data_IF_650107207398
#
_entry.id   IF_650107207398
#
_cell.length_a   1.000
_cell.length_b   1.000
_cell.length_c   1.000
_cell.angle_alpha   90.00
_cell.angle_beta   90.00
_cell.angle_gamma   90.00
#
_symmetry.space_group_name_H-M   'P 1'
#
loop_
_entity.id
_entity.type
_entity.pdbx_description
1 polymer ?
#
# COMPACT_ATOMS: atom_id res chain seq x y z
N UNK A 1 10.75 5.00 17.69
CA UNK A 1 9.00 5.64 18.38
C UNK A 1 8.60 4.11 17.38
N UNK A 2 7.30 4.03 18.44
CA UNK A 2 6.31 2.83 17.83
C UNK A 2 5.41 3.43 16.97
N UNK A 3 5.46 2.39 15.47
CA UNK A 3 5.08 2.60 14.16
C UNK A 3 3.56 2.91 14.28
N UNK A 4 3.14 3.69 13.75
CA UNK A 4 1.56 4.14 13.34
C UNK A 4 0.39 3.04 13.36
N UNK A 5 1.24 1.71 13.00
CA UNK A 5 0.89 0.92 12.30
C UNK A 5 -0.81 0.27 13.32
N UNK A 6 -0.80 0.78 14.83
CA UNK A 6 -2.12 -0.05 15.63
C UNK A 6 -3.37 0.74 15.77
N UNK A 7 -3.97 1.79 14.89
CA UNK A 7 -4.58 2.51 15.54
C UNK A 7 -6.07 2.61 14.55
N UNK A 8 -6.14 1.71 13.22
CA UNK A 8 -7.02 1.74 12.67
C UNK A 8 -7.96 -0.03 12.49
N UNK A 9 -9.07 0.20 12.85
CA UNK A 9 -9.94 -0.90 12.65
C UNK A 9 -11.28 -0.05 13.45
N UNK A 10 -12.27 -0.72 12.35
CA UNK A 10 -13.90 -0.18 12.08
C UNK A 10 -14.62 0.66 11.29
N UNK A 11 -14.47 0.74 10.18
CA UNK A 11 -15.81 0.24 9.63
C UNK A 11 -16.06 -0.04 8.18
N UNK A 12 -17.42 -0.54 7.61
CA UNK A 12 -18.32 -0.84 6.42
C UNK A 12 -17.77 -1.48 5.11
N UNK A 13 -18.20 -2.30 5.03
CA UNK A 13 -18.78 -3.58 3.83
C UNK A 13 -18.44 -3.49 2.41
N UNK A 14 -18.34 -1.92 1.77
CA UNK A 14 -18.25 -1.67 0.08
C UNK A 14 -16.35 -1.04 0.19
N UNK A 15 -15.43 -1.75 0.62
CA UNK A 15 -13.83 -1.57 0.19
C UNK A 15 -13.44 -2.40 -1.17
N UNK A 16 -13.41 -1.80 -2.41
CA UNK A 16 -12.54 -2.20 -3.19
C UNK A 16 -10.95 -2.85 -2.80
N UNK A 17 -9.92 -1.92 -2.23
CA UNK A 17 -8.99 -1.91 -2.23
C UNK A 17 -8.51 -2.40 -0.80
N UNK A 18 -7.87 -3.84 -1.10
CA UNK A 18 -7.34 -4.24 0.66
C UNK A 18 -6.33 -4.09 0.97
N UNK A 19 -5.55 -3.83 1.99
CA UNK A 19 -3.91 -3.18 2.20
C UNK A 19 -3.65 -4.20 3.32
N UNK A 20 -2.62 -4.84 3.07
CA UNK A 20 -2.55 -5.76 3.89
C UNK A 20 -0.63 -5.74 4.35
N UNK A 21 -0.54 -4.98 5.70
CA UNK A 21 0.81 -5.01 6.24
C UNK A 21 1.24 -5.81 7.37
N UNK A 22 2.31 -6.48 7.23
CA UNK A 22 3.59 -6.91 8.23
C UNK A 22 4.64 -6.81 8.13
N UNK A 23 5.73 -7.32 9.29
CA UNK A 23 7.06 -7.13 9.70
C UNK A 23 7.77 -7.38 8.35
N UNK A 24 7.59 -7.83 7.42
CA UNK A 24 8.20 -8.68 6.84
C UNK A 24 7.89 -8.29 5.08
N UNK A 25 6.43 -7.28 5.11
CA UNK A 25 6.12 -7.03 3.69
C UNK A 25 4.98 -6.19 3.38
N UNK A 26 4.20 -6.24 2.38
CA UNK A 26 2.73 -5.33 2.59
C UNK A 26 2.21 -6.07 1.06
N UNK A 27 1.16 -6.00 0.85
CA UNK A 27 0.03 -6.41 -0.21
C UNK A 27 -1.21 -5.25 -0.55
N UNK A 28 -1.35 -5.05 -1.73
CA UNK A 28 -2.40 -4.35 -2.21
C UNK A 28 -3.08 -5.11 -3.26
N UNK A 29 -4.67 -5.45 -2.76
CA UNK A 29 -5.24 -6.12 -3.44
C UNK A 29 -6.75 -5.03 -4.14
N UNK A 30 -7.22 -5.42 -5.51
CA UNK A 30 -8.02 -4.78 -5.73
C UNK A 30 -7.99 -2.82 -6.06
N UNK A 31 -6.96 -2.80 -6.45
CA UNK A 31 -6.45 -1.72 -7.16
C UNK A 31 -6.47 -1.63 -8.31
N UNK A 32 -6.92 -2.27 -9.04
CA UNK A 32 -7.15 -2.57 -10.74
C UNK A 32 -8.59 -3.41 -10.73
N UNK A 33 -9.24 -2.54 -12.12
CA UNK A 33 -10.68 -3.32 -12.20
C UNK A 33 -11.42 -2.06 -12.30
N UNK A 34 -12.45 -2.21 -13.06
CA UNK A 34 -13.49 -1.42 -13.45
C UNK A 34 -14.52 -1.25 -11.85
N UNK A 35 -14.78 -0.19 -11.28
CA UNK A 35 -15.35 0.12 -10.00
C UNK A 35 -16.30 1.22 -10.38
N UNK A 36 -17.23 1.54 -9.81
CA UNK A 36 -17.95 2.53 -9.76
C UNK A 36 -17.68 3.92 -10.17
N UNK A 37 -18.19 4.80 -10.87
CA UNK A 37 -17.98 5.86 -10.88
C UNK A 37 -16.90 6.54 -9.96
N UNK A 38 -15.27 7.54 -10.62
CA UNK A 38 -14.79 8.15 -9.55
C UNK A 38 -13.79 7.15 -8.94
N UNK A 39 -14.27 5.36 -8.78
CA UNK A 39 -12.95 4.15 -8.16
C UNK A 39 -12.11 4.64 -8.83
N UNK A 40 -11.94 5.07 -10.35
CA UNK A 40 -10.20 4.95 -11.02
C UNK A 40 -9.58 5.43 -10.40
N UNK A 41 -10.45 6.88 -9.55
CA UNK A 41 -9.04 7.77 -8.94
C UNK A 41 -8.52 7.58 -7.90
N UNK A 42 -9.53 6.86 -7.20
CA UNK A 42 -8.22 5.73 -5.96
C UNK A 42 -7.52 5.01 -6.42
N UNK A 43 -8.28 4.08 -7.47
CA UNK A 43 -7.26 3.37 -7.56
C UNK A 43 -5.80 3.29 -8.73
N UNK A 44 -5.72 4.86 -8.94
CA UNK A 44 -4.57 5.82 -9.66
C UNK A 44 -3.53 5.99 -8.59
N UNK A 45 -4.23 6.63 -7.62
CA UNK A 45 -3.67 7.19 -6.84
C UNK A 45 -3.09 5.95 -5.59
N UNK A 46 -3.41 5.09 -5.47
CA UNK A 46 -2.86 3.81 -4.49
C UNK A 46 -1.70 3.12 -5.72
N UNK A 47 -2.24 2.55 -7.12
CA UNK A 47 -1.11 2.12 -7.46
C UNK A 47 0.37 3.21 -7.94
N UNK A 48 -0.03 4.90 -8.01
CA UNK A 48 1.48 5.16 -7.91
C UNK A 48 2.28 5.11 -6.51
N UNK A 49 1.36 5.31 -5.46
CA UNK A 49 2.42 5.29 -4.13
C UNK A 49 2.84 4.17 -4.22
N UNK A 50 2.04 2.74 -4.66
CA UNK A 50 2.89 1.72 -4.13
C UNK A 50 3.99 1.24 -5.07
N UNK A 51 3.69 1.75 -6.35
CA UNK A 51 4.64 1.35 -7.54
C UNK A 51 6.07 2.18 -7.51
N UNK A 52 5.79 3.77 -6.64
CA UNK A 52 6.70 4.03 -6.05
C UNK A 52 7.28 3.99 -4.95
N UNK A 53 6.94 3.07 -4.32
CA UNK A 53 7.64 2.29 -2.79
C UNK A 53 8.48 1.06 -3.67
N UNK A 54 7.78 0.48 -4.30
CA UNK A 54 9.13 -0.52 -5.44
C UNK A 54 10.07 0.29 -5.39
N UNK A 55 9.69 1.35 -6.18
CA UNK A 55 11.02 2.03 -7.18
C UNK A 55 12.24 2.29 -6.04
N UNK A 56 11.55 3.08 -5.30
CA UNK A 56 12.72 3.75 -3.80
C UNK A 56 12.95 2.44 -3.33
N UNK A 57 12.30 1.44 -3.14
CA UNK A 57 12.99 0.65 -1.73
C UNK A 57 14.39 -0.26 -2.96
N UNK A 58 13.78 -0.37 -4.19
CA UNK A 58 15.14 -0.70 -5.11
C UNK A 58 16.43 -0.32 -5.56
N UNK A 59 15.36 1.15 -5.72
CA UNK A 59 16.72 2.03 -6.69
C UNK A 59 17.38 3.14 -5.38
N UNK A 60 16.50 3.50 -4.30
CA UNK A 60 17.13 5.11 -3.36
C UNK A 60 17.54 4.37 -2.40
N UNK A 61 17.06 3.10 -1.69
CA UNK A 61 17.65 2.18 -0.76
C UNK A 61 18.13 1.10 -0.79
N UNK A 62 18.54 0.99 -1.77
CA UNK A 62 18.88 -0.35 -2.54
C UNK A 62 18.57 -1.59 -1.33
N UNK A 63 17.03 -2.07 -0.51
CA UNK A 63 16.96 -2.48 -0.53
C UNK A 63 16.47 -3.62 -1.00
N UNK A 64 16.92 -5.49 -0.13
CA UNK A 64 16.69 -6.36 -1.18
C UNK A 64 14.79 -6.96 -0.75
N UNK A 65 14.03 -7.04 -2.03
CA UNK A 65 12.59 -7.08 -2.32
C UNK A 65 12.26 -8.35 -2.82
N UNK A 66 11.28 -8.84 -2.65
CA UNK A 66 10.74 -9.64 -4.01
C UNK A 66 9.25 -8.76 -3.99
N UNK A 67 9.26 -8.67 -5.52
CA UNK A 67 7.30 -7.92 -5.59
C UNK A 67 6.75 -9.37 -6.49
N UNK A 68 5.40 -9.30 -6.87
CA UNK A 68 4.68 -9.40 -7.36
C UNK A 68 3.76 -8.52 -7.98
N UNK A 69 3.67 -8.35 -9.33
CA UNK A 69 2.43 -7.24 -9.40
C UNK A 69 1.45 -8.60 -10.90
N UNK A 70 0.13 -8.82 -10.45
CA UNK A 70 -0.22 -8.99 -10.93
C UNK A 70 -1.58 -8.48 -12.03
N UNK A 71 -1.99 -8.92 -13.39
CA UNK A 71 -2.91 -8.08 -13.76
C UNK A 71 -4.45 -7.37 -13.57
N UNK A 72 -4.71 -7.97 -12.32
CA UNK A 72 -6.15 -8.45 -11.64
C UNK A 72 -5.68 -7.43 -10.33
N UNK A 73 -4.83 -6.61 -10.24
CA UNK A 73 -4.73 -5.43 -8.75
C UNK A 73 -4.16 -5.91 -8.00
N UNK A 74 -3.41 -7.25 -7.80
CA UNK A 74 -2.38 -7.43 -6.95
C UNK A 74 -0.79 -7.39 -7.00
N UNK A 75 -0.62 -6.36 -5.82
CA UNK A 75 0.53 -6.01 -5.68
C UNK A 75 0.95 -6.75 -4.27
N UNK A 76 1.93 -7.74 -4.22
CA UNK A 76 2.83 -7.76 -3.11
C UNK A 76 4.13 -7.27 -3.23
N UNK A 77 4.73 -7.26 -1.81
CA UNK A 77 6.04 -6.10 -1.64
C UNK A 77 6.39 -7.55 -0.24
N UNK A 78 7.78 -7.93 -0.56
CA UNK A 78 8.40 -8.65 0.43
C UNK A 78 9.72 -8.40 0.92
N UNK A 79 10.19 -8.66 1.79
CA UNK A 79 11.97 -8.09 2.44
C UNK A 79 11.93 -8.63 3.56
N UNK A 80 13.27 -9.09 3.50
CA UNK A 80 13.78 -9.81 4.86
C UNK A 80 14.22 -8.69 5.85
N UNK A 81 14.72 -7.67 5.44
CA UNK A 81 15.47 -6.50 6.57
C UNK A 81 15.65 -5.24 5.17
N UNK A 82 15.23 -4.21 6.09
CA UNK A 82 14.69 -2.70 5.65
C UNK A 82 15.88 -1.89 6.53
N UNK A 83 16.58 -1.56 5.19
CA UNK A 83 17.34 0.17 6.13
C UNK A 83 16.92 1.12 6.45
N UNK A 84 17.44 2.02 7.50
CA UNK A 84 16.64 2.78 7.78
C UNK A 84 16.07 3.79 7.33
N UNK A 85 16.39 3.92 5.78
CA UNK A 85 15.93 5.26 4.70
C UNK A 85 14.72 4.36 4.05
N UNK A 86 14.85 2.77 3.43
CA UNK A 86 13.81 1.69 3.35
C UNK A 86 12.56 1.80 4.50
N UNK A 87 12.57 1.72 5.83
CA UNK A 87 11.54 1.90 7.05
C UNK A 87 10.93 3.39 6.60
N UNK A 88 11.79 4.65 6.09
CA UNK A 88 10.85 5.86 5.86
C UNK A 88 10.24 6.00 4.98
N UNK A 89 10.45 5.20 3.78
CA UNK A 89 10.25 4.99 2.56
C UNK A 89 8.62 3.94 2.48
N UNK A 90 8.56 2.66 3.46
CA UNK A 90 7.03 2.32 3.64
C UNK A 90 6.17 2.71 4.89
N UNK A 91 6.76 3.89 5.67
CA UNK A 91 5.91 5.07 6.17
C UNK A 91 5.50 6.11 5.96
N UNK A 92 6.15 6.43 4.80
CA UNK A 92 5.76 7.62 3.84
C UNK A 92 4.65 7.02 3.28
N UNK A 93 4.80 5.61 2.03
CA UNK A 93 4.00 5.21 1.39
C UNK A 93 2.70 5.15 2.07
N UNK A 94 2.72 4.35 3.62
CA UNK A 94 1.74 3.83 4.69
C UNK A 94 0.71 5.70 4.55
N UNK A 95 1.52 6.58 5.31
CA UNK A 95 1.00 7.71 5.59
C UNK A 95 0.25 8.01 4.09
N UNK A 96 0.70 8.16 2.76
CA UNK A 96 -0.05 8.50 2.13
C UNK A 96 -1.49 7.32 1.68
N UNK A 97 -1.11 6.34 2.01
CA UNK A 97 -2.28 5.21 1.67
C UNK A 97 -3.79 6.02 2.88
N UNK A 98 -3.26 6.22 3.80
CA UNK A 98 -4.06 6.87 4.98
C UNK A 98 -4.76 8.12 4.50
N UNK A 99 -4.01 8.55 3.91
CA UNK A 99 -4.65 9.85 3.42
C UNK A 99 -5.70 9.90 2.20
N UNK A 100 -5.41 9.20 1.61
CA UNK A 100 -6.28 8.10 0.08
C UNK A 100 -7.48 7.90 1.17
N UNK A 101 -7.40 6.85 2.10
CA UNK A 101 -8.44 6.28 3.16
C UNK A 101 -9.27 7.08 3.39
N UNK A 102 -8.74 8.16 4.32
CA UNK A 102 -9.31 9.33 4.81
C UNK A 102 -10.54 10.33 3.89
N UNK A 103 -9.67 10.27 2.83
CA UNK A 103 -10.57 11.04 1.82
C UNK A 103 -11.58 9.88 0.59
N UNK A 104 -11.44 9.43 0.60
CA UNK A 104 -12.58 7.91 0.16
C UNK A 104 -12.83 6.88 0.74
N UNK A 105 -13.62 6.21 1.46
CA UNK A 105 -14.18 4.92 1.72
C UNK A 105 -14.05 3.96 1.30
N UNK A 106 -13.55 3.50 0.50
CA UNK A 106 -12.94 2.33 -0.28
C UNK A 106 -11.93 1.34 0.16
N UNK A 107 -11.13 1.92 0.88
CA UNK A 107 -9.52 1.28 1.12
C UNK A 107 -10.14 0.35 3.02
N UNK A 108 -9.26 -0.78 2.78
CA UNK A 108 -10.00 -1.65 4.05
C UNK A 108 -8.36 -2.16 4.39
N UNK A 109 -8.34 -1.68 5.60
CA UNK A 109 -6.61 -2.06 6.10
C UNK A 109 -7.25 -3.66 6.98
N UNK A 110 -5.87 -4.49 6.63
CA UNK A 110 -6.55 -6.02 7.00
C UNK A 110 -5.37 -6.60 7.23
#
# INVERSE_FOLDING_TARGET
>A
MPSVVFLYSERSETGMIHVKIRPDGLSVDGHAGAGPYGHDIVCAAVSALTFTLEAALRELSQDGIESCTEPAGHVSVKWQKLSDTGRAYVDAWFLGICMVANSYNCITFV
#
